data_IF_272159983373
#
_entry.id   IF_272159983373
#
_cell.length_a   1.000
_cell.length_b   1.000
_cell.length_c   1.000
_cell.angle_alpha   90.00
_cell.angle_beta   90.00
_cell.angle_gamma   90.00
#
_symmetry.space_group_name_H-M   'P 1'
#
loop_
_entity.id
_entity.type
_entity.pdbx_description
1 polymer ?
#
# COMPACT_ATOMS: atom_id res chain seq x y z
N UNK A 1 1.21 2.06 -42.19
CA UNK A 1 2.11 0.65 -41.44
C UNK A 1 1.84 0.69 -40.41
N UNK A 2 1.35 -0.04 -39.65
CA UNK A 2 1.48 -0.88 -37.94
C UNK A 2 2.90 -1.20 -37.91
N UNK A 3 3.75 -0.87 -36.71
CA UNK A 3 5.11 -1.64 -36.54
C UNK A 3 4.39 -2.23 -35.72
N UNK A 4 4.78 -3.82 -35.72
CA UNK A 4 4.84 -4.67 -34.47
C UNK A 4 5.89 -4.49 -33.63
N UNK A 5 5.46 -3.35 -32.56
CA UNK A 5 6.61 -3.48 -31.25
C UNK A 5 6.24 -5.06 -30.71
N UNK A 6 6.81 -5.82 -31.08
CA UNK A 6 7.50 -7.20 -30.17
C UNK A 6 7.57 -6.27 -28.76
N UNK A 7 6.50 -6.81 -28.07
CA UNK A 7 5.98 -6.20 -26.53
C UNK A 7 6.86 -7.25 -26.24
N UNK A 8 8.41 -7.05 -25.64
CA UNK A 8 9.63 -7.85 -25.33
C UNK A 8 9.07 -7.97 -23.99
N UNK A 9 8.21 -9.29 -23.46
CA UNK A 9 8.00 -9.02 -22.20
C UNK A 9 9.59 -9.27 -21.14
N UNK A 10 9.98 -8.74 -20.26
CA UNK A 10 11.01 -8.87 -19.25
C UNK A 10 10.57 -9.62 -18.34
N UNK A 11 11.43 -11.06 -18.12
CA UNK A 11 11.24 -11.91 -16.88
C UNK A 11 12.28 -11.50 -16.20
N UNK A 12 11.80 -10.83 -15.03
CA UNK A 12 12.70 -10.84 -13.19
C UNK A 12 12.88 -11.83 -12.73
N UNK A 13 14.36 -12.79 -12.80
CA UNK A 13 14.21 -14.01 -12.12
C UNK A 13 15.53 -13.77 -11.04
N UNK A 14 15.33 -13.33 -9.65
CA UNK A 14 16.25 -12.82 -8.51
C UNK A 14 15.73 -14.00 -7.48
N UNK A 15 16.11 -15.12 -7.26
CA UNK A 15 15.31 -16.20 -5.97
C UNK A 15 15.73 -15.70 -5.03
N UNK A 16 17.21 -15.02 -5.06
CA UNK A 16 18.20 -15.28 -3.27
C UNK A 16 18.43 -13.38 -3.65
N UNK A 17 17.74 -12.86 -3.84
CA UNK A 17 17.83 -11.26 -3.67
C UNK A 17 16.78 -10.78 -2.88
N UNK A 18 17.43 -9.71 -1.53
CA UNK A 18 17.06 -9.74 -0.11
C UNK A 18 16.40 -8.50 -0.35
N UNK A 19 16.50 -6.79 -1.50
CA UNK A 19 16.61 -5.92 -1.28
C UNK A 19 15.82 -5.47 -2.83
N UNK A 20 14.62 -4.97 -2.92
CA UNK A 20 14.87 -4.67 -4.43
C UNK A 20 13.86 -3.46 -4.40
N UNK A 21 14.37 -2.67 -5.17
CA UNK A 21 14.02 -1.04 -5.19
C UNK A 21 13.08 -1.16 -6.66
N UNK A 22 12.17 -0.74 -6.89
CA UNK A 22 11.95 -0.41 -8.38
C UNK A 22 11.38 0.98 -8.68
N UNK A 23 11.28 1.40 -9.47
CA UNK A 23 10.87 3.02 -9.59
C UNK A 23 10.44 2.97 -11.03
N UNK A 24 8.80 2.82 -11.86
CA UNK A 24 8.13 2.80 -12.74
C UNK A 24 7.29 3.39 -12.91
N UNK A 25 7.32 4.81 -13.89
CA UNK A 25 6.44 5.71 -13.94
C UNK A 25 5.10 4.98 -15.36
N UNK A 26 5.23 4.12 -15.59
CA UNK A 26 4.34 3.28 -16.44
C UNK A 26 4.03 3.28 -17.91
N UNK A 27 5.42 3.76 -18.18
CA UNK A 27 5.35 3.84 -19.57
C UNK A 27 5.66 2.21 -20.70
N UNK A 28 4.81 1.46 -21.04
CA UNK A 28 4.87 0.58 -22.14
C UNK A 28 6.36 -1.09 -21.44
N UNK A 29 6.33 -1.04 -20.57
CA UNK A 29 7.03 -1.77 -19.81
C UNK A 29 6.57 -2.90 -19.06
N UNK A 30 6.26 -3.95 -19.98
CA UNK A 30 5.74 -4.96 -19.63
C UNK A 30 6.98 -5.94 -19.18
N UNK A 31 7.34 -6.40 -17.64
CA UNK A 31 7.62 -6.99 -16.98
C UNK A 31 6.84 -8.04 -16.22
N UNK A 32 7.71 -9.22 -16.20
CA UNK A 32 7.13 -9.76 -14.74
C UNK A 32 8.05 -10.41 -13.79
N UNK A 33 7.48 -10.83 -12.70
CA UNK A 33 8.76 -10.93 -11.40
C UNK A 33 8.19 -12.14 -11.17
N UNK A 34 9.29 -13.23 -11.35
CA UNK A 34 9.24 -14.23 -10.09
C UNK A 34 8.92 -14.30 -9.33
N UNK A 35 8.45 -14.94 -8.33
CA UNK A 35 8.71 -15.25 -6.62
C UNK A 35 10.02 -14.77 -6.36
N UNK A 36 10.44 -13.84 -5.39
CA UNK A 36 11.72 -13.72 -4.83
C UNK A 36 11.50 -14.74 -3.42
N UNK A 37 11.56 -15.36 -2.68
CA UNK A 37 11.43 -16.15 -1.59
C UNK A 37 11.97 -15.64 -0.34
N UNK A 38 13.69 -15.06 -0.25
CA UNK A 38 14.27 -14.32 0.20
C UNK A 38 14.17 -12.93 0.18
N UNK A 39 13.22 -12.18 -0.08
CA UNK A 39 12.78 -10.52 -0.42
C UNK A 39 12.52 -9.86 1.18
N UNK A 40 13.40 -9.47 1.85
CA UNK A 40 13.64 -9.15 3.24
C UNK A 40 13.03 -7.63 2.93
N UNK A 41 12.83 -6.86 1.84
CA UNK A 41 12.74 -5.30 2.00
C UNK A 41 12.88 -4.78 0.55
N UNK A 42 11.31 -4.41 -0.12
CA UNK A 42 10.60 -3.85 -0.65
C UNK A 42 10.66 -2.21 -1.05
N UNK A 43 11.27 -1.39 -2.45
CA UNK A 43 10.84 0.34 -1.90
C UNK A 43 10.33 0.14 -3.44
N UNK A 44 9.21 0.00 -3.19
CA UNK A 44 8.25 0.29 -4.50
C UNK A 44 7.67 1.88 -4.79
N UNK A 45 7.43 2.16 -5.92
CA UNK A 45 6.90 3.29 -6.60
C UNK A 45 6.65 3.33 -8.10
N UNK A 46 5.53 2.79 -8.31
CA UNK A 46 5.05 2.30 -9.23
C UNK A 46 3.66 2.70 -9.56
N UNK A 47 3.01 3.20 -10.88
CA UNK A 47 2.08 3.82 -11.38
C UNK A 47 1.30 2.60 -11.93
N UNK A 48 1.59 1.60 -12.14
CA UNK A 48 0.54 0.20 -12.57
C UNK A 48 1.50 -1.19 -12.36
N UNK A 49 0.97 -2.35 -12.28
CA UNK A 49 1.09 -3.58 -12.28
C UNK A 49 1.68 -3.87 -10.69
N UNK A 50 0.75 -3.17 -9.98
CA UNK A 50 1.21 -3.09 -8.24
C UNK A 50 0.48 -4.46 -7.74
N UNK A 51 -0.45 -5.30 -8.41
CA UNK A 51 -0.54 -6.57 -8.32
C UNK A 51 0.06 -8.01 -8.37
N UNK A 52 0.68 -7.78 -9.23
CA UNK A 52 1.78 -9.23 -9.79
C UNK A 52 3.05 -8.56 -8.95
N UNK A 53 3.28 -7.24 -8.78
CA UNK A 53 4.64 -7.38 -7.61
C UNK A 53 4.13 -7.37 -5.95
N UNK A 54 3.40 -7.47 -5.80
CA UNK A 54 2.64 -7.96 -4.38
C UNK A 54 2.82 -9.08 -4.51
N UNK A 55 2.07 -9.99 -5.22
CA UNK A 55 1.91 -11.37 -5.44
C UNK A 55 3.31 -12.04 -5.62
N UNK A 56 4.05 -11.35 -5.95
CA UNK A 56 5.62 -11.77 -6.04
C UNK A 56 6.66 -11.90 -4.71
N UNK A 57 6.14 -11.02 -4.03
CA UNK A 57 6.94 -10.94 -2.87
C UNK A 57 6.28 -11.02 -1.53
N UNK A 58 5.84 -11.90 -1.18
CA UNK A 58 5.11 -12.32 0.17
C UNK A 58 5.67 -12.70 0.97
N UNK A 59 7.10 -12.88 1.05
CA UNK A 59 8.07 -12.99 1.85
C UNK A 59 8.09 -11.77 2.35
N UNK A 60 8.32 -10.39 2.07
CA UNK A 60 8.89 -9.44 2.36
C UNK A 60 8.48 -9.00 4.18
N UNK A 61 9.78 -8.58 4.66
CA UNK A 61 9.62 -8.09 5.94
C UNK A 61 9.34 -6.42 5.75
N UNK A 62 9.71 -5.61 5.48
CA UNK A 62 9.67 -4.20 5.29
C UNK A 62 9.60 -3.77 3.77
N UNK A 63 7.87 -3.20 3.30
CA UNK A 63 7.77 -3.09 2.27
C UNK A 63 7.59 -1.41 2.21
N UNK A 64 8.03 -0.58 1.06
CA UNK A 64 7.87 0.73 1.41
C UNK A 64 7.13 0.88 -0.29
N UNK A 65 5.99 1.33 -0.11
CA UNK A 65 5.17 1.46 -1.69
C UNK A 65 4.52 3.06 -1.89
N UNK A 66 4.84 3.32 -2.58
CA UNK A 66 4.20 5.20 -3.46
C UNK A 66 3.22 4.63 -4.97
N UNK A 67 1.97 4.56 -4.63
CA UNK A 67 1.08 4.47 -5.06
C UNK A 67 0.69 5.63 -6.25
N UNK A 68 0.33 6.07 -7.00
CA UNK A 68 -0.37 6.96 -7.66
C UNK A 68 -1.44 6.40 -8.36
N UNK A 69 -2.67 6.38 -8.00
CA UNK A 69 -4.19 6.21 -8.52
C UNK A 69 -4.57 7.02 -9.81
N UNK A 70 -4.89 6.73 -10.91
CA UNK A 70 -5.55 7.64 -11.58
C UNK A 70 -6.96 7.62 -11.39
N UNK A 71 -7.93 8.40 -12.04
CA UNK A 71 -8.95 8.01 -11.44
C UNK A 71 -9.87 6.89 -12.38
N UNK A 72 -9.28 6.69 -13.44
CA UNK A 72 -10.15 5.82 -14.38
C UNK A 72 -8.93 4.26 -13.92
N UNK A 73 -8.79 4.45 -13.07
CA UNK A 73 -7.84 3.09 -13.20
C UNK A 73 -8.87 1.75 -11.71
N UNK A 74 -9.01 0.99 -12.78
CA UNK A 74 -9.60 -0.16 -11.55
C UNK A 74 -8.56 -0.70 -10.92
N UNK A 75 -7.04 -0.65 -10.67
CA UNK A 75 -6.51 -1.24 -9.73
C UNK A 75 -6.54 -0.98 -8.56
N UNK A 76 -7.40 -0.39 -7.88
CA UNK A 76 -8.11 -0.68 -6.46
C UNK A 76 -8.96 -2.15 -6.49
N UNK A 77 -9.65 -2.39 -7.48
CA UNK A 77 -10.52 -3.69 -7.76
C UNK A 77 -9.43 -4.61 -7.53
N UNK A 78 -8.50 -4.42 -8.60
CA UNK A 78 -7.40 -5.57 -8.84
C UNK A 78 -6.57 -6.26 -7.39
N UNK A 79 -6.14 -5.18 -6.86
CA UNK A 79 -5.54 -5.39 -5.77
C UNK A 79 -6.13 -6.12 -4.91
N UNK A 80 -7.71 -6.09 -5.05
CA UNK A 80 -8.61 -7.02 -3.55
C UNK A 80 -8.97 -8.34 -4.46
N UNK A 81 -8.32 -8.60 -5.67
CA UNK A 81 -8.32 -10.15 -6.37
C UNK A 81 -6.88 -10.77 -5.75
N UNK A 82 -6.40 -9.99 -5.31
CA UNK A 82 -4.52 -10.65 -5.08
C UNK A 82 -5.26 -11.86 -3.53
N UNK A 83 -4.37 -12.64 -4.20
CA UNK A 83 -4.57 -13.82 -2.76
C UNK A 83 -3.78 -13.60 -2.27
N UNK A 84 -2.62 -12.92 -2.36
CA UNK A 84 -1.02 -13.08 -1.54
C UNK A 84 -1.89 -12.77 0.14
N UNK A 85 -1.05 -13.23 1.21
CA UNK A 85 -0.65 -12.94 1.89
C UNK A 85 0.73 -12.96 2.52
N UNK A 86 1.34 -11.85 3.24
CA UNK A 86 2.20 -11.28 3.87
C UNK A 86 2.71 -11.99 5.03
N UNK A 87 2.54 -12.67 5.60
CA UNK A 87 2.94 -14.12 6.78
C UNK A 87 4.33 -13.62 7.37
N UNK A 88 5.25 -12.45 6.89
CA UNK A 88 6.52 -12.13 7.08
C UNK A 88 6.58 -10.44 7.12
N UNK A 89 5.65 -9.46 6.75
CA UNK A 89 5.51 -8.26 7.12
C UNK A 89 5.42 -7.23 8.19
N UNK A 90 6.53 -6.67 8.64
CA UNK A 90 6.11 -6.51 9.86
C UNK A 90 6.73 -4.64 9.67
N UNK A 91 6.95 -4.14 8.95
CA UNK A 91 6.96 -2.56 8.42
C UNK A 91 6.76 -2.48 7.35
N UNK A 92 5.46 -1.24 7.07
CA UNK A 92 4.53 -0.70 6.22
C UNK A 92 4.89 0.97 6.21
N UNK A 93 5.62 1.33 4.95
CA UNK A 93 5.29 2.39 4.57
C UNK A 93 4.48 3.02 3.47
N UNK A 94 3.77 3.58 3.64
CA UNK A 94 2.57 3.91 2.48
C UNK A 94 2.74 5.23 1.48
N UNK A 95 2.64 5.58 0.48
CA UNK A 95 2.60 7.17 0.24
C UNK A 95 1.52 7.25 -0.76
N UNK A 96 0.66 7.71 -0.87
CA UNK A 96 -0.27 7.94 -1.17
C UNK A 96 -0.86 9.47 -1.93
N UNK A 97 -1.30 9.44 -3.24
CA UNK A 97 -1.49 10.85 -4.03
C UNK A 97 -3.12 11.04 -4.71
N UNK A 98 -4.43 10.13 -3.71
CA UNK A 98 -5.33 10.04 -4.21
C UNK A 98 -6.66 9.50 -3.46
N UNK A 99 -8.02 9.16 -3.58
CA UNK A 99 -8.61 9.56 -2.81
C UNK A 99 -9.00 7.69 -2.87
N UNK A 100 -9.46 7.06 -2.21
CA UNK A 100 -10.07 5.34 -1.75
C UNK A 100 -8.44 4.69 -1.45
N UNK A 101 -7.94 5.25 -1.33
CA UNK A 101 -6.25 4.30 -0.74
C UNK A 101 -6.73 3.54 0.82
N UNK A 102 -7.54 4.15 1.20
CA UNK A 102 -8.20 3.53 2.35
C UNK A 102 -8.21 1.76 2.28
N UNK A 103 -8.65 1.36 1.13
CA UNK A 103 -9.59 0.03 0.03
C UNK A 103 -8.08 -0.24 0.45
N UNK A 104 -6.87 0.02 -0.27
CA UNK A 104 -5.53 -0.50 -0.39
C UNK A 104 -4.95 -1.10 1.06
N UNK A 105 -5.41 -0.25 2.06
CA UNK A 105 -4.74 -0.28 3.41
C UNK A 105 -4.90 -1.25 4.22
N UNK A 106 -6.64 -1.16 4.13
CA UNK A 106 -7.66 -2.26 4.61
C UNK A 106 -7.23 -3.78 4.08
N UNK A 107 -6.87 -3.87 3.17
CA UNK A 107 -6.03 -4.97 2.25
C UNK A 107 -5.18 -5.16 3.23
N UNK A 108 -3.96 -4.80 3.23
CA UNK A 108 -2.84 -5.03 3.56
C UNK A 108 -2.86 -5.28 5.09
N UNK A 109 -3.44 -4.39 5.83
CA UNK A 109 -4.05 -4.47 7.09
C UNK A 109 -4.31 -6.03 7.34
N UNK A 110 -5.21 -6.50 6.59
CA UNK A 110 -5.80 -8.20 6.67
C UNK A 110 -4.94 -9.12 6.00
N UNK A 111 -4.46 -8.91 5.57
CA UNK A 111 -3.31 -9.68 4.49
C UNK A 111 -1.44 -9.30 5.39
N UNK A 112 -1.24 -9.01 6.42
CA UNK A 112 -0.18 -9.15 6.89
C UNK A 112 0.11 -9.35 8.58
N UNK A 113 -0.34 -10.35 8.92
CA UNK A 113 -1.05 -11.07 10.65
C UNK A 113 0.26 -10.27 11.65
N UNK A 114 1.45 -10.19 11.25
CA UNK A 114 2.68 -9.90 11.86
C UNK A 114 3.06 -8.34 11.91
N UNK A 115 2.16 -7.39 11.50
CA UNK A 115 2.07 -5.95 11.09
C UNK A 115 2.81 -5.48 12.11
N UNK A 116 3.80 -4.20 12.67
CA UNK A 116 4.52 -4.39 13.50
C UNK A 116 4.28 -2.54 13.54
N UNK A 117 4.49 -1.78 12.92
CA UNK A 117 4.85 -0.56 11.94
C UNK A 117 4.01 -0.40 10.49
N UNK A 118 2.93 0.75 10.98
CA UNK A 118 2.37 1.47 9.98
C UNK A 118 2.50 2.63 9.86
N UNK A 119 3.37 3.09 8.64
CA UNK A 119 3.60 4.59 8.89
C UNK A 119 2.77 4.91 7.08
N UNK A 120 1.84 6.19 6.98
CA UNK A 120 1.41 6.33 6.12
C UNK A 120 1.46 8.04 5.73
N UNK A 121 1.22 8.40 4.68
CA UNK A 121 1.27 9.44 4.05
C UNK A 121 0.62 9.70 3.02
N UNK A 122 -0.08 10.81 3.22
CA UNK A 122 -1.05 11.17 2.40
C UNK A 122 -0.79 12.60 1.60
N UNK A 123 -0.77 12.83 0.09
CA UNK A 123 -0.62 13.97 -0.42
C UNK A 123 -1.61 14.40 -1.32
N UNK A 124 -2.51 15.08 -0.60
CA UNK A 124 -3.61 15.45 -0.81
C UNK A 124 -4.10 17.01 -1.79
N UNK A 125 -2.69 17.45 -2.04
CA UNK A 125 -2.13 18.74 -2.66
C UNK A 125 -3.13 19.16 -3.64
N UNK A 126 -3.32 18.14 -4.71
CA UNK A 126 -4.42 18.32 -5.77
C UNK A 126 -6.31 18.45 -5.33
N UNK A 127 -6.70 19.26 -5.43
CA UNK A 127 -8.02 19.95 -4.78
C UNK A 127 -8.78 18.83 -6.34
N UNK A 128 -8.47 18.10 -7.03
CA UNK A 128 -9.47 17.27 -7.85
C UNK A 128 -9.78 16.28 -7.28
N UNK A 129 -9.06 15.46 -6.30
CA UNK A 129 -9.60 14.36 -5.82
C UNK A 129 -10.82 15.01 -4.59
N UNK A 130 -12.20 14.44 -4.91
CA UNK A 130 -13.46 14.16 -3.86
C UNK A 130 -14.32 13.57 -3.76
N UNK A 131 -13.84 12.47 -4.09
CA UNK A 131 -15.05 11.30 -4.31
C UNK A 131 -14.37 10.18 -3.96
N UNK A 132 -14.87 10.11 -2.38
CA UNK A 132 -15.01 8.92 -1.42
C UNK A 132 -15.81 8.00 -1.27
N UNK A 133 -15.77 6.76 -1.59
CA UNK A 133 -16.38 5.80 -1.75
C UNK A 133 -16.65 5.02 -0.13
N UNK A 134 -17.29 5.17 1.02
CA UNK A 134 -17.21 4.85 1.74
C UNK A 134 -16.49 3.25 2.03
N UNK A 135 -15.42 2.23 2.52
CA UNK A 135 -15.13 1.56 2.70
C UNK A 135 -16.07 0.74 3.75
N UNK A 136 -16.68 -0.66 2.97
CA UNK A 136 -17.52 -1.21 3.22
C UNK A 136 -16.87 -2.52 4.55
N UNK A 137 -16.37 -2.03 5.95
CA UNK A 137 -15.43 -2.34 6.84
C UNK A 137 -16.23 -4.10 7.30
N UNK A 138 -17.04 -3.52 7.52
CA UNK A 138 -18.20 -4.47 7.33
C UNK A 138 -18.36 -5.66 6.93
N UNK A 139 -18.54 -5.94 5.71
CA UNK A 139 -18.65 -7.20 4.36
C UNK A 139 -17.81 -8.26 4.76
N UNK A 140 -16.21 -7.94 5.74
CA UNK A 140 -15.61 -9.29 5.37
C UNK A 140 -15.03 -9.90 7.58
N UNK A 141 -16.32 -9.47 8.01
CA UNK A 141 -16.84 -9.80 9.28
C UNK A 141 -15.25 -10.37 10.63
N UNK A 142 -14.25 -10.15 9.88
CA UNK A 142 -13.06 -10.45 11.08
C UNK A 142 -12.55 -8.93 10.94
N UNK A 143 -11.85 -7.93 12.04
CA UNK A 143 -10.76 -7.18 12.15
C UNK A 143 -9.60 -7.62 11.97
N UNK A 144 -9.11 -6.87 11.09
CA UNK A 144 -7.24 -7.54 11.15
C UNK A 144 -6.75 -8.19 12.27
N UNK A 145 -5.97 -9.26 12.03
CA UNK A 145 -5.29 -9.52 12.98
C UNK A 145 -4.13 -9.14 13.83
N UNK A 146 -3.64 -8.35 12.64
CA UNK A 146 -2.23 -7.33 13.48
C UNK A 146 -2.70 -6.20 14.44
N UNK A 147 -3.84 -5.73 13.98
CA UNK A 147 -4.40 -4.76 14.56
C UNK A 147 -4.99 -5.01 15.99
N UNK A 148 -5.07 -6.55 16.42
CA UNK A 148 -5.76 -7.05 17.72
C UNK A 148 -4.51 -7.09 18.38
N UNK A 149 -3.21 -7.57 17.86
CA UNK A 149 -2.16 -8.59 18.43
C UNK A 149 -1.09 -8.08 18.28
N UNK A 150 -0.20 -7.60 17.04
CA UNK A 150 1.16 -7.15 17.08
C UNK A 150 1.04 -5.80 16.69
N UNK A 151 0.05 -4.75 16.05
CA UNK A 151 0.26 -3.61 15.91
C UNK A 151 1.07 -2.78 16.88
N UNK A 152 2.11 -2.32 17.29
CA UNK A 152 2.77 -1.39 18.08
C UNK A 152 2.84 -0.02 17.58
N UNK A 153 3.20 0.85 16.35
CA UNK A 153 3.67 1.90 16.24
C UNK A 153 2.84 2.21 14.61
N UNK A 154 2.15 3.08 14.78
CA UNK A 154 0.95 4.08 13.73
C UNK A 154 1.77 5.52 14.10
N UNK A 155 1.83 5.87 12.48
CA UNK A 155 2.47 7.08 12.03
C UNK A 155 1.67 7.78 10.47
N UNK A 156 0.67 8.70 11.18
CA UNK A 156 0.06 9.38 9.85
C UNK A 156 0.49 10.76 9.65
N UNK A 157 1.13 11.23 8.62
CA UNK A 157 1.59 12.26 8.52
C UNK A 157 0.97 13.01 7.05
N UNK A 158 0.72 13.97 6.71
CA UNK A 158 -0.15 14.90 5.99
C UNK A 158 -1.60 14.60 6.27
N UNK A 159 -2.17 14.53 7.32
CA UNK A 159 -3.59 14.77 8.02
C UNK A 159 -4.57 15.82 7.61
N UNK A 160 -5.25 15.82 7.01
CA UNK A 160 -6.01 16.68 6.59
C UNK A 160 -7.67 16.97 6.91
N UNK A 161 -8.08 15.97 8.14
CA UNK A 161 -9.10 15.87 8.29
C UNK A 161 -10.58 15.58 7.70
N UNK A 162 -10.04 15.09 6.53
CA UNK A 162 -11.04 14.55 5.67
C UNK A 162 -12.10 13.27 5.88
N UNK A 163 -13.14 13.15 5.24
CA UNK A 163 -14.11 11.96 5.86
C UNK A 163 -13.69 10.61 5.60
N UNK A 164 -13.23 9.74 4.61
CA UNK A 164 -12.06 9.00 4.32
C UNK A 164 -11.32 8.58 5.62
N UNK A 165 -10.47 9.84 6.04
CA UNK A 165 -9.31 9.64 6.49
C UNK A 165 -10.43 9.70 8.43
N UNK A 166 -11.03 10.13 8.50
CA UNK A 166 -11.86 10.13 9.58
C UNK A 166 -12.50 8.71 10.25
N UNK A 167 -12.82 8.11 8.90
CA UNK A 167 -13.69 6.76 8.75
C UNK A 167 -12.53 5.93 8.89
N UNK A 168 -11.65 5.89 8.25
CA UNK A 168 -10.48 5.22 8.82
C UNK A 168 -10.04 5.08 10.03
N UNK A 169 -9.67 6.35 10.62
CA UNK A 169 -9.14 6.69 12.57
C UNK A 169 -10.19 5.98 13.19
N UNK A 170 -11.11 6.48 12.71
CA UNK A 170 -12.60 5.77 14.07
C UNK A 170 -12.39 4.38 13.70
N UNK A 171 -12.02 3.36 12.14
CA UNK A 171 -11.83 2.21 12.38
C UNK A 171 -10.67 1.39 13.03
N UNK A 172 -9.69 2.40 12.96
CA UNK A 172 -8.27 1.72 13.19
C UNK A 172 -7.99 1.74 15.07
N UNK A 173 -8.49 3.20 15.12
CA UNK A 173 -8.41 3.11 16.88
C UNK A 173 -9.11 2.35 17.37
N UNK A 174 -10.17 1.43 17.49
CA UNK A 174 -11.13 1.29 17.86
C UNK A 174 -11.01 -0.43 17.66
N UNK A 175 -9.95 -0.90 16.82
CA UNK A 175 -9.32 -1.55 16.65
C UNK A 175 -8.09 -2.00 17.53
N UNK A 176 -7.18 -1.16 17.46
CA UNK A 176 -5.42 -1.04 16.99
C UNK A 176 -5.34 -1.42 19.10
N UNK A 177 -5.11 -2.91 19.25
CA UNK A 177 -5.96 -2.99 20.80
C UNK A 177 -3.77 -3.16 21.24
N UNK A 178 -3.11 -3.52 20.52
CA UNK A 178 -1.71 -3.17 21.23
C UNK A 178 -0.62 -2.39 20.83
N UNK A 179 -1.65 -1.00 20.13
CA UNK A 179 -0.32 0.39 19.92
C UNK A 179 0.01 0.87 21.67
N UNK A 180 1.65 1.15 21.30
CA UNK A 180 2.24 1.74 21.99
C UNK A 180 2.35 2.90 21.59
N UNK A 181 2.62 3.37 20.38
CA UNK A 181 3.10 4.86 19.77
C UNK A 181 2.43 5.15 18.58
N UNK A 182 1.80 6.42 18.81
CA UNK A 182 1.15 7.27 17.67
C UNK A 182 1.69 8.24 16.89
N UNK A 183 1.63 8.87 15.74
CA UNK A 183 2.17 10.25 15.84
C UNK A 183 0.90 10.80 14.72
N UNK A 184 0.19 11.58 14.39
CA UNK A 184 -0.40 12.20 13.73
C UNK A 184 0.19 13.67 13.26
N UNK A 185 -0.08 13.97 11.87
CA UNK A 185 0.98 15.29 12.17
C UNK A 185 -0.01 15.55 10.79
N UNK A 186 -0.38 16.87 10.55
CA UNK A 186 -0.89 17.54 9.52
C UNK A 186 -0.15 17.93 8.47
N UNK A 187 -0.74 18.59 7.66
CA UNK A 187 0.43 19.10 6.34
C UNK A 187 0.61 20.79 6.46
N UNK A 188 0.02 21.65 7.75
CA UNK A 188 0.38 22.58 8.13
C UNK A 188 1.52 22.76 9.05
N UNK A 189 2.36 21.99 9.83
CA UNK A 189 3.40 21.50 10.44
C UNK A 189 4.34 20.69 9.91
N UNK A 190 4.37 20.97 8.29
CA UNK A 190 6.02 20.50 7.81
C UNK A 190 6.33 21.15 6.83
N UNK A 191 5.73 22.99 6.90
CA UNK A 191 5.68 24.13 6.11
C UNK A 191 6.95 25.45 6.81
N UNK A 192 7.41 24.80 7.95
CA UNK A 192 8.34 25.52 9.00
C UNK A 192 9.84 25.19 9.21
N UNK A 193 10.23 24.91 8.58
CA UNK A 193 11.94 25.68 8.05
C UNK A 193 12.24 26.41 6.76
#
# INVERSE_FOLDING_TARGET
>A
MYSDHLDVQHVIVTPSLKYFKLYDEGHDLSYSIEHMPKLEEADIDVSSSLDELLGSMTSVKRLSLRQFFNRDDECVQSVLTVGAVFNQLEHVKLSFYSDDWSKLLVWLLRNSPKLRELNIYVDQNDSQFQYYTPVEWKNRSSVPECLQNTLETFKFEGFMGTQEEGDFLSFFFKNACCLKSTSITDCATQGGI
#
